data_IF_328620936262
#
_entry.id   IF_328620936262
#
_cell.length_a   1.000
_cell.length_b   1.000
_cell.length_c   1.000
_cell.angle_alpha   90.00
_cell.angle_beta   90.00
_cell.angle_gamma   90.00
#
_symmetry.space_group_name_H-M   'P 1'
#
loop_
_entity.id
_entity.type
_entity.pdbx_description
1 polymer ?
#
# COMPACT_ATOMS: atom_id res chain seq x y z
N UNK A 1 -20.43 16.82 1.67
CA UNK A 1 -18.94 17.48 2.74
C UNK A 1 -17.73 16.79 2.51
N UNK A 2 -17.41 15.54 2.73
CA UNK A 2 -16.29 14.62 2.84
C UNK A 2 -15.27 15.08 1.48
N UNK A 3 -15.66 15.32 0.65
CA UNK A 3 -15.29 15.41 -0.45
C UNK A 3 -14.42 16.61 -0.60
N UNK A 4 -15.07 17.48 -0.31
CA UNK A 4 -14.68 19.35 -0.42
C UNK A 4 -13.64 19.27 0.95
N UNK A 5 -13.84 19.03 1.83
CA UNK A 5 -12.98 18.80 2.97
C UNK A 5 -11.77 18.19 2.82
N UNK A 6 -12.22 17.03 2.53
CA UNK A 6 -11.21 16.24 2.04
C UNK A 6 -10.01 16.78 0.70
N UNK A 7 -10.07 17.44 -0.29
CA UNK A 7 -10.05 18.11 -1.20
C UNK A 7 -8.58 19.37 -0.72
N UNK A 8 -9.63 20.31 0.19
CA UNK A 8 -8.83 21.39 0.35
C UNK A 8 -7.91 21.09 1.80
N UNK A 9 -8.40 20.09 2.90
CA UNK A 9 -6.65 19.47 2.64
C UNK A 9 -5.96 19.24 2.50
N UNK A 10 -5.81 18.46 1.10
CA UNK A 10 -4.72 17.65 0.52
C UNK A 10 -4.38 18.79 -0.11
N UNK A 11 -5.31 20.24 -1.03
CA UNK A 11 -3.98 21.12 -1.32
C UNK A 11 -3.42 21.89 -0.98
N UNK A 12 -4.00 22.21 0.84
CA UNK A 12 -3.27 22.96 1.60
C UNK A 12 -2.08 22.07 1.97
N UNK A 13 -2.25 20.95 2.08
CA UNK A 13 -0.89 20.25 2.85
C UNK A 13 -0.07 19.91 2.00
N UNK A 14 -0.64 19.67 -0.04
CA UNK A 14 0.49 19.79 -0.67
C UNK A 14 1.31 21.52 -0.82
N UNK A 15 0.37 22.20 -0.73
CA UNK A 15 1.18 23.64 -0.82
C UNK A 15 2.58 23.62 0.16
N UNK A 16 2.04 23.12 1.47
CA UNK A 16 2.59 23.37 2.86
C UNK A 16 3.62 22.29 2.56
N UNK A 17 3.52 21.36 1.73
CA UNK A 17 4.91 20.16 1.78
C UNK A 17 5.71 20.32 0.47
N UNK A 18 5.25 21.33 -0.11
CA UNK A 18 6.04 21.56 -1.73
C UNK A 18 7.12 22.77 -0.91
N UNK A 19 6.96 23.62 -0.26
CA UNK A 19 7.33 25.07 0.24
C UNK A 19 7.87 24.57 1.60
N UNK A 20 9.27 24.58 1.77
CA UNK A 20 9.77 24.03 2.91
C UNK A 20 10.37 25.07 3.72
N UNK A 21 9.70 26.86 3.41
CA UNK A 21 9.84 27.81 4.21
C UNK A 21 8.82 27.87 4.82
N UNK A 22 7.66 27.23 4.63
CA UNK A 22 6.06 27.58 6.09
C UNK A 22 6.44 26.26 6.73
N UNK A 23 5.89 27.01 7.88
CA UNK A 23 5.93 26.47 9.43
C UNK A 23 5.42 24.93 9.46
N UNK A 24 5.79 24.09 9.76
CA UNK A 24 4.93 22.33 9.64
C UNK A 24 5.03 21.89 8.41
N UNK A 25 6.20 22.63 7.57
CA UNK A 25 6.42 21.59 5.93
C UNK A 25 6.61 20.19 6.23
N UNK A 26 7.62 19.97 7.31
CA UNK A 26 8.34 18.84 7.88
C UNK A 26 7.17 17.77 8.37
N UNK A 27 6.05 18.32 8.89
CA UNK A 27 5.18 17.42 9.36
C UNK A 27 3.59 17.29 8.20
N UNK A 28 3.61 17.63 7.07
CA UNK A 28 2.30 17.83 6.30
C UNK A 28 2.38 16.78 5.76
N UNK A 29 3.07 15.53 5.56
CA UNK A 29 2.54 14.22 5.02
C UNK A 29 1.72 13.16 5.16
N UNK A 30 1.68 12.86 6.94
CA UNK A 30 0.62 12.34 6.97
C UNK A 30 -1.10 13.34 6.53
N UNK A 31 -1.12 14.52 7.07
CA UNK A 31 -1.88 15.18 6.73
C UNK A 31 -2.34 15.37 4.69
N UNK A 32 -1.56 15.47 3.97
CA UNK A 32 -1.70 15.19 2.64
C UNK A 32 -2.28 13.89 2.02
N UNK A 33 -1.77 12.99 2.81
CA UNK A 33 -2.29 11.46 2.80
C UNK A 33 -4.06 11.03 3.31
N UNK A 34 -4.07 11.88 4.30
CA UNK A 34 -4.99 11.92 5.05
C UNK A 34 -6.28 12.84 4.04
N UNK A 35 -5.72 13.82 3.50
CA UNK A 35 -6.73 14.48 2.65
C UNK A 35 -6.78 13.61 1.29
N UNK A 36 -6.10 13.11 0.88
CA UNK A 36 -5.82 12.01 -0.05
C UNK A 36 -7.09 10.85 0.11
N UNK A 37 -7.18 10.32 1.51
CA UNK A 37 -7.95 9.81 1.03
C UNK A 37 -9.50 9.90 2.14
N UNK A 38 -9.60 11.12 2.44
CA UNK A 38 -10.64 11.79 2.39
C UNK A 38 -11.13 12.10 1.07
N UNK A 39 -10.59 12.73 -0.02
CA UNK A 39 -10.67 12.98 -1.27
C UNK A 39 -11.25 11.64 -1.94
N UNK A 40 -10.48 10.48 -1.92
CA UNK A 40 -10.93 9.28 -2.86
C UNK A 40 -12.09 8.60 -1.71
N UNK A 41 -12.51 8.68 -0.45
CA UNK A 41 -13.58 7.91 -0.28
C UNK A 41 -15.04 9.06 -0.28
N UNK A 42 -15.01 10.42 -0.47
CA UNK A 42 -15.63 11.51 -0.87
C UNK A 42 -16.30 11.33 -2.29
N UNK A 43 -14.82 11.02 -3.12
CA UNK A 43 -15.27 11.05 -4.54
C UNK A 43 -16.12 9.81 -4.95
N UNK A 44 -15.37 8.55 -4.13
CA UNK A 44 -16.74 7.32 -4.04
C UNK A 44 -18.12 7.78 -3.97
N UNK A 45 -18.04 8.06 -2.67
CA UNK A 45 -19.46 8.73 -2.08
C UNK A 45 -20.08 9.34 -3.09
N UNK A 46 -20.18 10.58 -4.14
CA UNK A 46 -20.15 11.31 -4.81
C UNK A 46 -20.65 10.78 -6.47
N UNK A 47 -20.48 9.70 -6.92
CA UNK A 47 -19.87 9.07 -8.02
C UNK A 47 -21.31 7.53 -7.62
N UNK A 48 -20.51 6.80 -6.68
CA UNK A 48 -21.38 5.74 -6.18
C UNK A 48 -22.31 5.40 -5.32
N UNK A 49 -22.72 6.57 -4.66
CA UNK A 49 -23.37 6.53 -3.31
C UNK A 49 -23.01 5.58 -2.30
N UNK A 50 -21.52 5.16 -2.16
CA UNK A 50 -20.58 4.39 -1.00
C UNK A 50 -19.27 4.48 -1.46
N UNK A 51 -18.83 4.20 -0.28
CA UNK A 51 -17.11 4.11 -0.35
C UNK A 51 -16.42 3.04 0.79
N UNK A 52 -15.69 2.75 0.94
CA UNK A 52 -14.69 1.87 1.89
C UNK A 52 -15.09 2.36 3.34
N UNK A 53 -15.01 3.80 3.67
CA UNK A 53 -15.07 4.11 4.94
C UNK A 53 -16.29 4.15 5.70
N UNK A 54 -17.31 3.97 4.09
CA UNK A 54 -19.13 4.33 4.90
C UNK A 54 -19.25 2.42 4.70
N UNK A 55 -19.08 1.47 4.21
CA UNK A 55 -18.96 0.23 4.16
C UNK A 55 -18.06 -0.38 5.56
N UNK A 56 -16.70 0.33 5.94
CA UNK A 56 -16.05 -0.06 7.06
C UNK A 56 -16.63 0.53 8.45
N UNK A 57 -16.91 2.04 8.10
CA UNK A 57 -17.69 2.84 9.01
C UNK A 57 -16.10 2.79 10.71
N UNK A 58 -16.97 2.70 11.85
CA UNK A 58 -15.25 2.47 12.84
C UNK A 58 -14.13 1.74 12.25
N UNK A 59 -14.80 0.50 11.54
CA UNK A 59 -13.33 -0.20 11.58
C UNK A 59 -12.41 0.17 10.07
N UNK A 60 -12.79 1.13 9.49
CA UNK A 60 -12.12 1.65 8.88
C UNK A 60 -10.94 2.10 9.80
N UNK A 61 -11.04 2.93 10.95
CA UNK A 61 -10.05 2.95 11.86
C UNK A 61 -8.49 1.99 11.69
N UNK A 62 -8.84 0.86 11.71
CA UNK A 62 -8.16 -0.70 11.77
C UNK A 62 -7.28 -0.34 10.35
N UNK A 63 -7.69 0.24 9.93
CA UNK A 63 -6.78 0.59 7.81
C UNK A 63 -5.99 1.09 8.54
N UNK A 64 -5.72 1.72 9.77
CA UNK A 64 -4.36 3.17 9.96
C UNK A 64 -3.42 2.44 10.91
N UNK A 65 -4.04 1.24 11.71
CA UNK A 65 -3.35 0.65 12.64
C UNK A 65 -2.89 -0.45 12.07
N UNK A 66 -3.14 -1.32 11.34
CA UNK A 66 -2.17 -2.18 10.37
C UNK A 66 -1.34 -1.64 9.66
N UNK A 67 -1.39 -0.54 9.14
CA UNK A 67 -0.81 0.49 8.02
C UNK A 67 1.16 0.59 8.49
N UNK A 68 0.52 0.69 10.08
CA UNK A 68 1.64 1.02 10.97
C UNK A 68 3.06 0.08 10.88
N UNK A 69 2.51 -1.30 11.28
CA UNK A 69 3.26 -2.66 11.13
C UNK A 69 3.77 -3.27 10.13
N UNK A 70 2.72 -2.74 8.75
CA UNK A 70 2.95 -3.39 7.53
C UNK A 70 4.17 -2.55 6.46
N UNK A 71 4.26 -1.38 6.79
CA UNK A 71 5.28 -0.63 5.88
C UNK A 71 6.40 -0.68 7.05
N UNK A 72 6.51 -1.12 8.44
CA UNK A 72 7.87 -1.34 8.83
C UNK A 72 8.69 -2.57 8.66
N UNK A 73 7.89 -3.53 8.36
CA UNK A 73 8.22 -4.63 7.64
C UNK A 73 9.22 -4.42 6.39
N UNK A 74 8.42 -3.54 5.61
CA UNK A 74 9.36 -3.17 4.49
C UNK A 74 10.64 -1.94 4.49
N UNK A 75 10.69 -1.51 5.59
CA UNK A 75 11.24 -0.77 6.50
C UNK A 75 12.74 -1.98 7.35
N UNK A 76 12.10 -3.10 7.80
CA UNK A 76 13.13 -3.75 8.10
C UNK A 76 13.74 -4.72 6.87
N UNK A 77 12.89 -4.74 6.00
CA UNK A 77 13.98 -5.29 4.80
C UNK A 77 14.52 -4.46 4.51
N UNK A 78 14.18 -3.47 4.53
CA UNK A 78 15.25 -2.11 3.54
C UNK A 78 16.29 -1.98 4.32
N UNK A 79 16.48 -2.46 5.84
CA UNK A 79 17.96 -2.77 6.53
C UNK A 79 18.90 -3.68 5.58
N UNK A 80 18.11 -4.53 4.59
CA UNK A 80 19.00 -5.49 4.23
C UNK A 80 19.47 -4.92 2.90
N UNK A 81 18.72 -4.42 1.94
CA UNK A 81 18.80 -3.93 0.53
C UNK A 81 19.35 -3.01 0.36
N UNK A 82 19.19 -1.98 1.15
CA UNK A 82 19.49 -0.35 1.09
C UNK A 82 19.00 0.30 -0.05
N UNK A 83 17.53 -0.04 -0.30
CA UNK A 83 17.22 0.55 -1.79
C UNK A 83 16.22 2.19 -2.01
N UNK A 84 16.23 2.57 -0.35
CA UNK A 84 15.85 3.87 -0.21
C UNK A 84 16.62 4.50 1.14
N UNK A 85 16.66 5.47 0.97
CA UNK A 85 17.23 6.61 2.69
C UNK A 85 16.32 7.52 2.34
N UNK A 86 15.93 8.05 3.71
CA UNK A 86 15.20 9.38 4.02
C UNK A 86 16.32 10.64 4.39
N UNK A 87 16.26 11.20 3.40
CA UNK A 87 16.87 12.68 3.79
C UNK A 87 15.93 13.63 4.49
N UNK A 88 16.51 13.95 5.74
CA UNK A 88 16.06 14.75 6.62
C UNK A 88 16.47 16.03 6.92
N UNK A 89 15.47 17.82 7.10
CA UNK A 89 16.35 18.38 7.35
C UNK A 89 17.18 19.30 8.08
N UNK A 90 16.39 18.23 9.26
CA UNK A 90 17.81 18.10 10.39
C UNK A 90 17.81 16.92 10.99
N UNK A 91 18.85 16.47 11.84
CA UNK A 91 18.88 15.44 12.79
C UNK A 91 17.96 15.28 14.13
N UNK A 92 17.15 14.33 13.94
CA UNK A 92 15.77 13.97 15.00
C UNK A 92 16.11 12.67 16.08
N UNK A 93 15.92 12.57 17.12
CA UNK A 93 15.51 11.76 18.21
C UNK A 93 15.32 10.25 17.65
N UNK A 94 15.71 9.18 17.94
CA UNK A 94 15.02 8.13 17.24
C UNK A 94 13.53 7.55 17.53
N UNK A 95 13.26 8.22 19.06
CA UNK A 95 11.92 8.30 19.57
C UNK A 95 10.78 9.12 18.86
N UNK A 96 11.74 10.12 18.38
CA UNK A 96 10.98 11.05 17.15
C UNK A 96 10.58 10.27 16.03
N UNK A 97 11.65 9.99 15.13
CA UNK A 97 11.45 9.38 13.95
C UNK A 97 10.79 8.30 13.98
N UNK A 98 10.83 7.15 15.20
CA UNK A 98 8.92 6.39 15.21
C UNK A 98 7.77 6.76 14.94
N UNK A 99 8.02 7.46 15.85
CA UNK A 99 6.59 8.36 16.01
C UNK A 99 6.34 9.09 14.49
N UNK A 100 7.36 9.82 14.25
CA UNK A 100 6.88 10.77 12.84
C UNK A 100 6.64 9.87 11.87
N UNK A 101 7.22 8.56 11.68
CA UNK A 101 7.59 7.50 10.44
C UNK A 101 6.49 6.71 10.89
N UNK A 102 6.11 6.77 12.21
CA UNK A 102 4.89 5.36 12.24
C UNK A 102 3.53 6.28 12.01
N UNK A 103 3.32 7.66 12.00
CA UNK A 103 2.54 8.75 11.51
C UNK A 103 1.92 8.34 10.25
N UNK A 104 3.21 8.67 9.19
CA UNK A 104 3.27 8.50 8.16
C UNK A 104 2.79 7.08 7.41
N UNK A 105 3.41 6.97 7.88
CA UNK A 105 3.30 5.03 7.59
C UNK A 105 1.43 4.60 7.63
N UNK A 106 0.96 4.78 8.80
CA UNK A 106 -0.67 4.90 8.88
C UNK A 106 -1.40 5.10 7.59
N UNK A 107 -0.47 6.06 6.98
CA UNK A 107 -1.97 6.22 6.18
C UNK A 107 -1.77 5.34 4.53
N UNK A 108 -0.37 4.56 4.21
CA UNK A 108 -0.63 3.55 3.52
C UNK A 108 -1.61 2.51 2.51
N UNK A 109 -2.13 1.89 3.72
CA UNK A 109 -3.50 1.00 3.32
C UNK A 109 -4.80 1.79 3.08
N UNK A 110 -5.09 2.49 4.44
CA UNK A 110 -6.47 3.36 3.58
C UNK A 110 -6.32 4.17 2.36
N UNK A 111 -5.29 4.75 2.14
CA UNK A 111 -4.93 5.03 0.83
C UNK A 111 -5.18 4.21 -0.41
N UNK A 112 -4.27 3.08 -0.53
CA UNK A 112 -4.26 2.07 -1.34
C UNK A 112 -5.91 1.57 -1.42
N UNK A 113 -5.82 0.80 -0.36
CA UNK A 113 -7.94 0.06 -0.71
C UNK A 113 -9.17 1.22 -1.38
N UNK A 114 -8.37 2.33 -0.28
CA UNK A 114 -9.95 3.28 -0.86
C UNK A 114 -9.66 3.90 -1.70
N UNK A 115 -8.67 4.10 -2.78
CA UNK A 115 -8.81 3.72 -4.27
C UNK A 115 -8.78 2.54 -5.07
N UNK A 116 -8.71 1.54 -4.58
CA UNK A 116 -8.33 0.48 -5.05
C UNK A 116 -9.58 -0.04 -5.19
N UNK A 117 -11.26 0.50 -4.15
CA UNK A 117 -12.67 0.32 -3.90
C UNK A 117 -13.52 1.05 -5.17
N UNK A 118 -12.63 2.57 -5.07
CA UNK A 118 -13.31 3.14 -6.39
C UNK A 118 -13.21 2.59 -7.43
N UNK A 119 -12.12 2.17 -8.35
CA UNK A 119 -11.84 1.47 -9.09
C UNK A 119 -12.54 0.11 -9.23
N UNK A 120 -12.60 -0.80 -8.43
CA UNK A 120 -13.17 -2.35 -8.57
C UNK A 120 -14.60 -1.95 -8.95
N UNK A 121 -15.23 -0.57 -8.16
CA UNK A 121 -16.74 -0.50 -8.62
C UNK A 121 -17.42 -0.34 -10.28
N UNK A 122 -16.02 0.04 -10.90
CA UNK A 122 -15.81 -0.10 -12.68
C UNK A 122 -16.18 -1.04 -13.26
N UNK A 123 -14.84 -1.55 -12.81
CA UNK A 123 -14.14 -2.82 -13.07
C UNK A 123 -14.92 -3.69 -12.82
N UNK A 124 -15.45 -4.42 -11.80
CA UNK A 124 -16.55 -5.47 -11.89
C UNK A 124 -17.71 -5.44 -12.70
N UNK A 125 -17.83 -4.27 -13.61
CA UNK A 125 -18.77 -4.55 -14.41
C UNK A 125 -18.33 -4.77 -16.01
N UNK A 126 -17.40 -4.99 -16.08
CA UNK A 126 -16.50 -5.46 -17.27
C UNK A 126 -16.03 -6.81 -17.11
N UNK A 127 -15.80 -7.23 -18.40
CA UNK A 127 -14.87 -8.58 -18.54
C UNK A 127 -14.12 -9.35 -17.74
N UNK A 128 -13.14 -8.27 -16.97
CA UNK A 128 -12.73 -8.79 -15.48
C UNK A 128 -13.49 -9.71 -14.84
N UNK A 129 -14.85 -9.73 -14.53
CA UNK A 129 -15.36 -9.95 -13.97
C UNK A 129 -16.16 -11.58 -13.95
N UNK A 130 -15.69 -11.68 -15.27
CA UNK A 130 -15.86 -13.06 -15.92
C UNK A 130 -15.18 -14.10 -16.78
N UNK A 131 -13.54 -13.13 -16.49
CA UNK A 131 -12.61 -13.89 -16.43
C UNK A 131 -12.04 -15.61 -16.49
N UNK A 132 -11.37 -15.93 -17.63
CA UNK A 132 -10.69 -17.28 -17.15
C UNK A 132 -10.85 -17.79 -15.86
N UNK A 133 -11.35 -18.68 -15.33
CA UNK A 133 -11.05 -19.47 -14.35
C UNK A 133 -10.04 -20.59 -14.25
N UNK A 134 -9.48 -20.07 -12.61
CA UNK A 134 -7.98 -20.97 -12.20
C UNK A 134 -8.13 -22.36 -11.69
N UNK A 135 -8.03 -23.20 -11.52
CA UNK A 135 -7.80 -24.28 -10.43
C UNK A 135 -6.65 -24.16 -9.32
N UNK A 136 -7.30 -23.20 -8.51
CA UNK A 136 -6.06 -22.69 -7.18
C UNK A 136 -6.17 -23.98 -6.56
N UNK A 137 -4.90 -24.80 -6.06
CA UNK A 137 -4.83 -26.41 -5.53
C UNK A 137 -4.30 -25.73 -4.20
N UNK A 138 -4.16 -26.73 -2.81
CA UNK A 138 -3.94 -26.36 -1.99
C UNK A 138 -2.04 -26.34 -1.68
N UNK A 139 -1.69 -27.55 -2.25
CA UNK A 139 -0.17 -27.60 -3.33
C UNK A 139 0.40 -26.47 -3.83
N UNK A 140 -0.34 -25.46 -4.42
CA UNK A 140 0.19 -24.63 -5.47
C UNK A 140 0.07 -23.40 -4.14
N UNK A 141 -1.34 -23.18 -2.93
CA UNK A 141 -0.45 -22.65 -2.13
C UNK A 141 0.53 -22.75 -1.44
N UNK A 142 0.66 -23.78 -0.61
CA UNK A 142 2.07 -23.89 0.03
C UNK A 142 3.38 -24.11 -0.68
N UNK A 143 3.04 -24.14 -2.13
CA UNK A 143 4.60 -23.80 -2.54
C UNK A 143 4.48 -22.53 -2.64
N UNK A 144 4.01 -21.37 -2.79
CA UNK A 144 3.76 -20.04 -2.80
C UNK A 144 4.32 -19.65 -1.52
N UNK A 145 3.64 -19.87 -0.41
CA UNK A 145 4.08 -19.97 0.72
C UNK A 145 5.58 -20.07 0.99
N UNK A 146 5.95 -21.39 0.68
CA UNK A 146 7.69 -21.85 1.03
C UNK A 146 8.51 -20.65 0.30
N UNK A 147 8.07 -20.73 -0.93
CA UNK A 147 8.67 -19.58 -1.96
C UNK A 147 8.91 -17.98 -1.74
N UNK A 148 7.81 -17.33 -1.12
CA UNK A 148 7.73 -16.47 0.51
C UNK A 148 8.67 -16.57 1.38
N UNK A 149 8.37 -17.63 1.81
CA UNK A 149 9.69 -17.30 3.23
C UNK A 149 10.99 -17.39 3.09
N UNK A 150 11.85 -18.44 1.90
CA UNK A 150 12.58 -18.38 1.23
C UNK A 150 12.70 -17.20 0.86
N UNK A 151 12.23 -16.06 0.08
CA UNK A 151 12.12 -14.84 -0.42
C UNK A 151 12.86 -14.14 0.57
N UNK A 152 12.30 -13.95 1.69
CA UNK A 152 12.90 -13.24 3.19
C UNK A 152 14.26 -13.85 3.26
N UNK A 153 14.92 -15.02 2.61
CA UNK A 153 15.75 -15.54 3.61
C UNK A 153 17.06 -15.38 2.12
N UNK A 154 16.16 -14.79 1.24
CA UNK A 154 17.26 -14.13 -0.02
C UNK A 154 17.97 -12.82 0.02
N UNK A 155 16.47 -12.23 0.63
CA UNK A 155 16.76 -10.92 0.92
C UNK A 155 17.98 -10.75 1.86
N UNK A 156 18.53 -11.49 2.95
CA UNK A 156 19.28 -11.40 3.40
C UNK A 156 20.79 -11.81 2.54
N UNK A 157 20.54 -13.05 2.46
CA UNK A 157 21.81 -13.47 1.38
C UNK A 157 22.40 -12.78 0.42
N UNK A 158 21.51 -12.60 -0.73
CA UNK A 158 22.08 -11.52 -1.58
C UNK A 158 20.96 -10.65 -2.31
N UNK A 159 21.23 -9.40 -1.25
CA UNK A 159 20.37 -8.13 -1.35
C UNK A 159 20.33 -7.49 -2.49
N UNK A 160 21.91 -7.56 -3.22
CA UNK A 160 21.85 -6.55 -4.65
C UNK A 160 20.92 -7.44 -5.63
N UNK A 161 20.72 -8.77 -5.67
CA UNK A 161 20.43 -9.23 -6.70
C UNK A 161 18.21 -9.43 -6.51
N UNK A 162 18.29 -10.08 -4.81
CA UNK A 162 17.27 -10.22 -4.33
C UNK A 162 16.56 -9.47 -4.01
N UNK A 163 16.90 -7.76 -4.09
CA UNK A 163 15.72 -6.29 -3.82
C UNK A 163 14.37 -6.48 -3.95
N UNK A 164 14.23 -6.71 -5.81
CA UNK A 164 12.39 -6.93 -6.05
C UNK A 164 11.80 -7.83 -5.29
N UNK A 165 12.01 -9.03 -4.65
CA UNK A 165 11.58 -9.68 -4.07
C UNK A 165 11.07 -9.10 -2.74
N UNK A 166 11.57 -7.89 -2.51
CA UNK A 166 10.40 -7.14 -1.06
C UNK A 166 9.03 -6.58 -1.35
N UNK A 167 9.07 -6.38 -2.81
CA UNK A 167 7.96 -6.16 -3.38
C UNK A 167 6.65 -7.32 -3.75
N UNK A 168 7.35 -8.62 -3.37
CA UNK A 168 6.75 -9.56 -3.76
C UNK A 168 6.37 -10.92 -2.18
N UNK A 169 7.30 -10.73 -1.47
CA UNK A 169 7.61 -11.94 -0.32
C UNK A 169 6.30 -11.74 0.55
N UNK A 170 5.82 -10.41 0.66
CA UNK A 170 4.76 -10.59 1.62
C UNK A 170 3.33 -11.07 0.90
N UNK A 171 3.08 -10.95 0.11
CA UNK A 171 2.19 -11.13 -0.55
C UNK A 171 2.16 -12.89 -1.01
N UNK A 172 3.40 -13.52 -1.15
CA UNK A 172 3.70 -14.90 -1.22
C UNK A 172 3.33 -15.71 -0.08
N UNK A 173 3.46 -14.71 1.33
CA UNK A 173 3.16 -15.28 2.34
C UNK A 173 1.16 -15.06 2.41
N UNK A 174 1.30 -14.05 2.99
CA UNK A 174 0.04 -13.27 3.61
C UNK A 174 -1.39 -14.36 2.54
N UNK A 175 -1.24 -14.62 0.90
CA UNK A 175 -2.26 -14.46 0.15
C UNK A 175 -2.08 -15.99 0.53
N UNK A 176 -1.39 -16.75 0.11
CA UNK A 176 -1.81 -18.13 0.31
C UNK A 176 -2.41 -19.05 1.70
N UNK A 177 -1.81 -18.01 2.98
CA UNK A 177 -2.34 -17.92 4.28
C UNK A 177 -4.17 -17.90 4.15
N UNK A 178 -4.59 -16.57 3.84
CA UNK A 178 -5.87 -16.26 3.70
C UNK A 178 -6.68 -17.30 3.10
N UNK A 179 -6.06 -17.69 1.87
CA UNK A 179 -6.59 -19.01 0.64
C UNK A 179 -6.95 -20.03 1.87
N UNK A 180 -5.66 -20.75 2.04
CA UNK A 180 -5.60 -21.12 3.39
C UNK A 180 -6.55 -21.87 4.64
N UNK A 181 -6.51 -20.82 5.37
CA UNK A 181 -7.57 -20.24 6.45
C UNK A 181 -8.96 -19.95 6.02
N UNK A 182 -9.08 -19.87 4.81
CA UNK A 182 -10.94 -19.30 4.21
C UNK A 182 -10.95 -18.06 4.69
N UNK A 183 -9.94 -16.99 4.71
CA UNK A 183 -9.83 -15.86 5.27
C UNK A 183 -10.35 -14.86 3.26
N UNK A 184 -11.10 -14.19 3.50
CA UNK A 184 -10.99 -13.70 1.80
C UNK A 184 -10.13 -12.65 1.36
N UNK A 185 -9.23 -13.80 0.19
CA UNK A 185 -8.67 -13.85 -0.96
C UNK A 185 -8.68 -13.57 -1.64
N UNK A 186 -8.16 -12.71 -2.72
CA UNK A 186 -7.86 -12.94 -4.27
C UNK A 186 -7.64 -13.96 -5.13
N UNK A 187 -6.92 -14.73 -4.87
CA UNK A 187 -6.74 -15.90 -5.25
C UNK A 187 -7.67 -17.01 -5.71
N UNK A 188 -8.90 -16.70 -4.49
CA UNK A 188 -9.97 -17.34 -4.41
C UNK A 188 -11.49 -16.63 -5.50
N UNK A 189 -11.40 -15.42 -5.77
CA UNK A 189 -12.25 -14.29 -6.56
C UNK A 189 -11.06 -15.00 -7.85
N UNK A 190 -9.63 -15.16 -8.16
CA UNK A 190 -9.45 -15.33 -9.52
C UNK A 190 -10.07 -16.87 -9.36
N UNK A 191 -10.07 -17.86 -9.13
CA UNK A 191 -10.56 -19.16 -8.65
C UNK A 191 -12.03 -19.15 -9.67
N UNK A 192 -12.72 -18.42 -9.35
CA UNK A 192 -13.96 -17.98 -9.93
C UNK A 192 -13.92 -17.26 -11.38
N UNK A 193 -13.24 -16.76 -11.55
CA UNK A 193 -12.91 -15.97 -12.42
C UNK A 193 -13.40 -14.69 -12.62
N UNK A 194 -13.32 -13.99 -11.72
CA UNK A 194 -13.46 -12.33 -10.70
C UNK A 194 -11.65 -12.30 -10.51
N UNK A 195 -11.71 -11.60 -11.94
CA UNK A 195 -10.23 -10.59 -12.24
C UNK A 195 -10.08 -9.03 -11.36
N UNK A 196 -11.52 -8.81 -11.70
CA UNK A 196 -11.79 -7.19 -11.16
C UNK A 196 -11.05 -6.48 -10.10
N UNK A 197 -11.10 -7.17 -8.63
CA UNK A 197 -10.61 -7.01 -7.73
C UNK A 197 -8.65 -6.71 -7.83
N UNK A 198 -8.59 -8.29 -8.20
CA UNK A 198 -6.56 -7.99 -8.48
C UNK A 198 -6.39 -7.27 -8.99
N UNK A 199 -6.74 -6.49 -10.03
CA UNK A 199 -6.71 -5.25 -11.46
C UNK A 199 -6.96 -4.07 -10.33
N UNK A 200 -8.09 -4.16 -9.71
CA UNK A 200 -8.06 -3.29 -8.70
C UNK A 200 -7.07 -2.46 -7.92
N UNK A 201 -6.97 -3.56 -6.91
CA UNK A 201 -5.60 -3.40 -5.93
C UNK A 201 -4.14 -3.04 -6.61
N UNK A 202 -4.00 -3.63 -7.61
CA UNK A 202 -2.62 -3.11 -8.32
C UNK A 202 -2.54 -2.00 -9.01
N UNK A 203 -3.92 -1.60 -9.72
CA UNK A 203 -4.17 -0.48 -9.94
C UNK A 203 -4.41 1.02 -8.98
N UNK A 204 -4.67 0.43 -7.85
CA UNK A 204 -4.68 1.24 -6.85
C UNK A 204 -3.59 1.87 -5.92
N UNK A 205 -3.08 0.57 -5.68
CA UNK A 205 -1.80 1.08 -5.44
C UNK A 205 -0.47 1.57 -6.60
N UNK A 206 -0.83 1.48 -8.06
CA UNK A 206 0.32 2.16 -8.66
C UNK A 206 -0.28 3.55 -8.88
N UNK A 207 -1.82 4.24 -8.39
CA UNK A 207 -1.82 5.41 -8.32
C UNK A 207 -1.38 6.46 -7.57
N UNK A 208 -1.48 5.14 -6.25
CA UNK A 208 -1.13 5.91 -5.28
C UNK A 208 0.76 6.14 -5.41
N UNK A 209 1.47 4.92 -5.86
CA UNK A 209 2.64 4.96 -6.08
C UNK A 209 3.03 6.02 -6.91
N UNK A 210 2.53 6.62 -8.00
CA UNK A 210 2.50 7.72 -8.64
C UNK A 210 2.53 9.44 -7.48
N UNK A 211 1.47 9.11 -6.74
CA UNK A 211 1.23 10.06 -5.69
C UNK A 211 2.31 10.52 -4.77
N UNK A 212 2.69 9.41 -4.03
CA UNK A 212 3.61 9.08 -3.68
C UNK A 212 5.18 9.74 -3.75
N UNK A 213 5.35 9.63 -5.33
CA UNK A 213 6.47 9.91 -5.80
C UNK A 213 6.45 11.62 -6.43
N UNK A 214 5.32 11.93 -6.75
CA UNK A 214 5.05 13.28 -6.92
C UNK A 214 5.14 14.39 -5.89
N UNK A 215 4.49 13.70 -4.69
CA UNK A 215 4.94 14.52 -3.53
C UNK A 215 6.03 14.98 -2.66
N UNK A 216 6.83 13.26 -2.63
CA UNK A 216 8.01 13.13 -2.48
C UNK A 216 8.96 14.46 -3.25
N UNK A 217 8.58 14.43 -3.95
CA UNK A 217 9.43 15.40 -5.14
C UNK A 217 10.39 16.17 -4.59
N UNK A 218 9.50 17.12 -4.20
CA UNK A 218 9.81 18.98 -3.36
C UNK A 218 9.82 18.41 -1.74
N UNK A 219 9.21 17.75 -1.32
CA UNK A 219 9.01 17.52 0.37
C UNK A 219 10.31 17.41 1.09
N UNK A 220 10.45 17.84 2.60
CA UNK A 220 11.28 17.87 2.97
C UNK A 220 10.96 17.65 4.58
N UNK A 221 10.78 16.32 5.13
CA UNK A 221 12.19 14.99 4.77
C UNK A 221 11.13 14.40 3.59
N UNK A 222 11.85 13.59 2.93
CA UNK A 222 11.93 13.08 1.55
C UNK A 222 12.82 11.70 1.57
N UNK A 223 12.05 10.63 0.58
CA UNK A 223 13.51 9.90 0.08
C UNK A 223 13.75 9.52 -1.11
N UNK A 224 14.70 8.94 -1.13
CA UNK A 224 15.75 8.85 -2.35
C UNK A 224 15.84 7.59 -2.51
N UNK A 225 15.86 6.89 -3.55
CA UNK A 225 16.19 5.39 -3.94
C UNK A 225 17.47 5.42 -4.53
N UNK A 226 18.00 4.30 -4.40
CA UNK A 226 19.10 3.70 -4.90
C UNK A 226 19.32 2.61 -5.22
N UNK A 227 18.77 2.30 -6.40
CA UNK A 227 18.51 0.64 -6.83
C UNK A 227 19.59 0.29 -7.78
N UNK A 228 20.41 -1.02 -7.29
CA UNK A 228 21.05 -1.81 -7.82
C UNK A 228 20.75 -1.80 -9.51
N UNK A 229 21.39 -1.20 -10.57
CA UNK A 229 21.41 -1.24 -12.04
C UNK A 229 20.10 -1.17 -12.46
N UNK A 230 19.37 -0.41 -11.72
CA UNK A 230 17.84 0.33 -11.92
C UNK A 230 17.89 1.67 -12.13
N UNK A 231 18.79 2.33 -11.42
CA UNK A 231 18.72 4.11 -10.83
C UNK A 231 18.16 5.27 -12.20
N UNK A 232 18.03 4.65 -13.30
CA UNK A 232 17.77 5.20 -14.86
C UNK A 232 16.56 5.86 -14.73
N UNK A 233 16.15 6.93 -16.18
CA UNK A 233 14.67 6.85 -16.75
C UNK A 233 14.13 7.43 -15.07
N UNK A 234 13.91 8.32 -14.49
CA UNK A 234 13.29 8.59 -13.82
C UNK A 234 12.53 9.53 -13.84
N UNK A 235 11.00 8.87 -12.84
CA UNK A 235 9.53 9.90 -12.91
C UNK A 235 9.75 10.28 -11.55
N UNK A 236 10.09 11.50 -11.33
CA UNK A 236 10.24 12.08 -9.67
C UNK A 236 11.21 11.59 -9.03
N UNK A 237 11.37 10.73 -8.22
CA UNK A 237 12.58 10.22 -7.36
C UNK A 237 12.72 8.71 -7.64
N UNK A 238 11.53 8.19 -8.22
CA UNK A 238 11.87 6.52 -8.78
C UNK A 238 11.84 6.10 -10.38
N UNK A 239 13.03 5.47 -10.47
CA UNK A 239 13.27 4.94 -11.58
C UNK A 239 11.43 4.02 -12.70
N UNK A 240 11.61 4.23 -13.66
CA UNK A 240 10.21 4.26 -14.48
C UNK A 240 10.04 2.63 -14.13
N UNK A 241 11.00 1.94 -14.17
CA UNK A 241 10.70 0.29 -13.80
C UNK A 241 10.67 -0.01 -12.24
N UNK A 242 10.64 0.81 -11.58
CA UNK A 242 10.22 0.76 -10.21
C UNK A 242 8.80 1.36 -9.87
N UNK A 243 8.64 1.47 -10.47
CA UNK A 243 6.90 1.56 -11.07
C UNK A 243 5.85 0.14 -10.50
N UNK A 244 6.50 -0.70 -11.53
CA UNK A 244 6.19 -2.42 -11.85
C UNK A 244 6.05 -2.80 -10.25
N UNK A 245 6.77 -2.44 -9.23
CA UNK A 245 6.89 -2.54 -7.76
C UNK A 245 5.39 -2.26 -7.28
N UNK A 246 4.37 -1.09 -8.01
CA UNK A 246 3.55 -0.85 -6.92
C UNK A 246 2.28 -2.09 -7.52
N UNK A 247 2.41 -2.79 -8.51
CA UNK A 247 1.59 -3.98 -9.21
C UNK A 247 1.43 -4.72 -7.93
N UNK A 248 2.24 -5.48 -7.88
CA UNK A 248 2.50 -6.13 -6.23
C UNK A 248 1.79 -6.03 -4.92
N UNK A 249 2.34 -4.83 -5.05
CA UNK A 249 2.20 -4.13 -3.76
C UNK A 249 0.92 -3.61 -3.40
N UNK A 250 0.31 -3.44 -4.11
CA UNK A 250 -1.33 -3.21 -4.06
C UNK A 250 -2.10 -5.06 -3.78
N UNK A 251 -1.72 -5.64 -3.90
CA UNK A 251 -1.79 -7.27 -3.26
C UNK A 251 -1.55 -7.61 -2.28
N UNK A 252 -0.27 -7.38 -1.60
CA UNK A 252 0.21 -6.99 -0.75
C UNK A 252 -0.94 -6.40 0.32
N UNK A 253 -0.52 -5.01 0.43
CA UNK A 253 -1.37 -4.32 1.07
C UNK A 253 -2.79 -5.06 1.36
N UNK A 254 -3.98 -5.50 0.75
CA UNK A 254 -4.78 -6.11 0.79
C UNK A 254 -4.83 -7.28 1.32
N UNK A 255 -3.94 -8.34 1.23
CA UNK A 255 -3.21 -10.13 1.73
C UNK A 255 -3.19 -9.49 2.96
N UNK A 256 -2.19 -8.52 3.34
CA UNK A 256 -2.15 -8.37 4.71
C UNK A 256 -3.48 -7.44 5.76
N UNK A 257 -4.26 -6.87 4.98
CA UNK A 257 -5.18 -6.23 5.74
C UNK A 257 -6.61 -7.49 5.84
N UNK A 258 -6.82 -8.17 4.80
CA UNK A 258 -7.31 -9.41 5.31
C UNK A 258 -7.17 -10.60 6.10
N UNK A 259 -5.36 -11.37 6.26
CA UNK A 259 -4.58 -11.77 7.49
C UNK A 259 -5.47 -11.13 8.75
N UNK A 260 -4.96 -9.41 8.97
CA UNK A 260 -5.01 -8.89 10.32
C UNK A 260 -6.46 -8.95 10.69
N UNK A 261 -7.58 -8.38 9.90
CA UNK A 261 -9.21 -8.63 9.95
C UNK A 261 -9.68 -9.83 10.24
N UNK A 262 -9.18 -10.79 9.71
CA UNK A 262 -9.40 -12.11 9.50
C UNK A 262 -9.15 -12.81 10.86
N UNK A 263 -7.76 -12.26 11.25
CA UNK A 263 -7.38 -13.03 12.83
C UNK A 263 -8.08 -12.20 13.55
N UNK A 264 -8.46 -10.92 13.53
CA UNK A 264 -9.42 -9.93 14.74
C UNK A 264 -10.52 -11.06 14.60
N UNK A 265 -11.39 -11.47 13.87
CA UNK A 265 -12.77 -11.68 13.31
C UNK A 265 -12.73 -12.86 14.14
N UNK A 266 -11.73 -13.84 14.12
CA UNK A 266 -11.79 -15.60 14.00
C UNK A 266 -11.62 -15.64 15.37
N UNK A 267 -10.27 -14.90 16.03
CA UNK A 267 -9.62 -15.38 17.40
C UNK A 267 -10.18 -14.31 18.58
N UNK A 268 -10.69 -13.10 18.04
CA UNK A 268 -11.29 -11.81 19.19
C UNK A 268 -12.35 -11.39 18.92
N UNK A 269 -12.90 -11.98 17.95
CA UNK A 269 -14.79 -11.83 17.64
C UNK A 269 -14.81 -10.33 17.36
N UNK A 270 -13.90 -9.60 16.99
CA UNK A 270 -13.78 -8.44 16.63
C UNK A 270 -14.07 -8.31 15.13
N UNK A 271 -14.77 -7.12 14.43
CA UNK A 271 -15.06 -7.27 12.99
C UNK A 271 -15.63 -7.61 12.44
#
# INVERSE_FOLDING_TARGET
MLLVSGAVLLIISWVIAWNHNLPFSEHSFPFLWLGYILTANGLSLAILGHSLLTKLRWHFVLLFLFSIPFWWIFEAANQLVNNWHYVLPHPVSQIEYLLRASLSFSTVIPAVLSTAYFINSFLQKTWLNSGKKFAVCNYCALVAFITGVISFFLLYKFPTFSFPLVWLSLVLVAEPLNFSLGIPSWLSQISKGKWAFFVSAALGALICGFFWELWNYYSAPKWVYVLPRLSYFKVFEMPILGYLGYLPFGLEVYSFTMLCLGILKKFLGVV
#
